data_IF_421149499721
#
_entry.id   IF_421149499721
#
_cell.length_a   1.000
_cell.length_b   1.000
_cell.length_c   1.000
_cell.angle_alpha   90.00
_cell.angle_beta   90.00
_cell.angle_gamma   90.00
#
_symmetry.space_group_name_H-M   'P 1'
#
loop_
_entity.id
_entity.type
_entity.pdbx_description
1 polymer ?
#
# COMPACT_ATOMS: atom_id res chain seq x y z
N UNK A 1 -13.34 -8.75 0.77
CA UNK A 1 -14.82 -8.96 1.08
C UNK A 1 -15.51 -9.93 0.32
N UNK A 2 -15.54 -11.01 -0.48
CA UNK A 2 -16.13 -11.97 -0.82
C UNK A 2 -15.90 -13.07 -0.05
N UNK A 3 -14.65 -13.32 0.54
CA UNK A 3 -14.36 -14.11 0.97
C UNK A 3 -15.39 -14.42 2.80
N UNK A 4 -15.65 -12.92 3.00
CA UNK A 4 -15.96 -12.73 4.24
C UNK A 4 -17.71 -12.35 4.13
N UNK A 5 -17.82 -12.30 3.46
CA UNK A 5 -19.76 -11.84 3.19
C UNK A 5 -20.59 -13.23 2.35
N UNK A 6 -20.00 -14.09 1.68
CA UNK A 6 -20.31 -15.34 0.98
C UNK A 6 -19.28 -16.91 1.25
N UNK A 7 -18.86 -16.27 2.55
CA UNK A 7 -18.64 -17.88 3.70
C UNK A 7 -19.19 -17.89 4.49
N UNK A 8 -18.73 -19.29 4.96
CA UNK A 8 -19.33 -19.51 6.18
C UNK A 8 -18.73 -19.33 7.38
N UNK A 9 -18.22 -18.34 7.22
CA UNK A 9 -17.65 -16.94 8.56
C UNK A 9 -18.86 -16.68 9.36
N UNK A 10 -18.30 -16.33 10.61
CA UNK A 10 -20.11 -15.43 11.57
C UNK A 10 -20.18 -13.74 10.58
N UNK A 11 -19.30 -13.73 10.30
CA UNK A 11 -19.91 -11.89 9.38
C UNK A 11 -20.38 -12.19 8.24
N UNK A 12 -20.60 -13.24 7.86
CA UNK A 12 -21.86 -13.71 6.65
C UNK A 12 -22.79 -14.10 7.16
N UNK A 13 -23.35 -13.58 8.35
CA UNK A 13 -24.70 -13.62 8.95
C UNK A 13 -24.51 -12.37 9.71
N UNK A 14 -23.56 -11.59 9.30
CA UNK A 14 -24.05 -10.25 10.93
C UNK A 14 -24.42 -8.89 9.53
N UNK A 15 -25.23 -7.83 9.86
CA UNK A 15 -25.80 -6.69 9.56
C UNK A 15 -24.84 -5.81 9.26
N UNK A 16 -23.89 -5.93 10.28
CA UNK A 16 -22.68 -4.90 10.04
C UNK A 16 -21.65 -5.21 10.57
N UNK A 17 -20.79 -5.31 9.74
CA UNK A 17 -19.03 -5.70 10.20
C UNK A 17 -18.09 -4.94 10.23
N UNK A 18 -17.42 -4.79 11.63
CA UNK A 18 -17.06 -4.04 11.95
C UNK A 18 -15.27 -4.13 11.20
N UNK A 19 -14.51 -3.66 10.68
CA UNK A 19 -13.32 -3.75 9.78
C UNK A 19 -12.32 -2.90 10.83
N UNK A 20 -10.60 -3.93 11.06
CA UNK A 20 -10.15 -3.30 12.04
C UNK A 20 -8.80 -3.29 11.17
N UNK A 21 -7.95 -2.29 11.42
CA UNK A 21 -6.38 -1.77 11.07
C UNK A 21 -6.48 -1.61 9.81
N UNK A 22 -7.36 -0.52 9.54
CA UNK A 22 -7.74 0.40 8.22
C UNK A 22 -8.01 1.97 8.85
N UNK A 23 -7.15 2.82 8.40
CA UNK A 23 -7.64 3.90 8.67
C UNK A 23 -9.04 4.59 7.85
N UNK A 24 -9.66 5.48 8.57
CA UNK A 24 -10.97 5.97 7.91
C UNK A 24 -11.17 6.68 6.61
N UNK A 25 -9.58 7.07 6.10
CA UNK A 25 -9.76 7.76 4.72
C UNK A 25 -9.65 6.57 4.15
N UNK A 26 -8.35 6.11 4.11
CA UNK A 26 -8.20 4.96 3.44
C UNK A 26 -9.73 3.83 2.75
N UNK A 27 -10.45 3.38 3.91
CA UNK A 27 -11.33 2.88 4.01
C UNK A 27 -12.69 3.94 2.70
N UNK A 28 -12.87 4.62 2.92
CA UNK A 28 -13.29 5.94 2.14
C UNK A 28 -13.14 5.54 0.69
N UNK A 29 -12.05 6.10 0.51
CA UNK A 29 -10.72 6.07 -1.02
C UNK A 29 -11.43 4.74 -1.46
N UNK A 30 -11.25 3.56 -0.68
CA UNK A 30 -11.08 2.03 -1.09
C UNK A 30 -12.82 2.10 -1.56
N UNK A 31 -13.78 2.38 -0.89
CA UNK A 31 -15.46 2.57 -0.83
C UNK A 31 -15.61 3.48 -2.30
N UNK A 32 -15.38 4.35 -2.48
CA UNK A 32 -15.50 4.74 -3.40
C UNK A 32 -14.83 4.67 -4.89
N UNK A 33 -13.55 3.93 -5.06
CA UNK A 33 -13.20 3.12 -6.24
C UNK A 33 -14.21 1.93 -6.01
N UNK A 34 -14.46 1.24 -5.42
CA UNK A 34 -15.52 -0.04 -5.47
C UNK A 34 -16.73 0.64 -6.23
N UNK A 35 -17.06 1.89 -6.53
CA UNK A 35 -17.86 2.76 -7.25
C UNK A 35 -18.19 2.96 -8.31
N UNK A 36 -16.80 3.53 -8.41
CA UNK A 36 -16.40 4.69 -9.71
C UNK A 36 -15.17 4.13 -10.36
N UNK A 37 -14.63 3.15 -9.84
CA UNK A 37 -13.27 2.13 -10.50
C UNK A 37 -12.15 3.31 -10.51
N UNK A 38 -12.27 4.70 -9.87
CA UNK A 38 -11.69 6.11 -9.73
C UNK A 38 -11.29 5.76 -8.64
N UNK A 39 -9.29 6.21 -8.23
CA UNK A 39 -8.60 6.48 -6.90
C UNK A 39 -7.41 6.95 -7.65
N UNK A 40 -7.28 7.73 -6.64
CA UNK A 40 -5.58 9.03 -7.02
C UNK A 40 -5.13 8.78 -5.69
N UNK A 41 -4.02 8.46 -6.18
CA UNK A 41 -2.76 8.01 -4.86
C UNK A 41 -1.85 9.29 -4.90
N UNK A 42 -1.72 9.62 -4.16
CA UNK A 42 -0.65 11.21 -3.92
C UNK A 42 0.12 10.62 -2.42
N UNK A 43 0.73 11.49 -2.03
CA UNK A 43 2.00 11.27 -0.92
C UNK A 43 1.13 11.68 0.40
N UNK A 44 0.06 12.16 0.44
CA UNK A 44 -0.31 11.99 1.69
C UNK A 44 -1.52 10.93 1.78
N UNK A 45 -1.53 10.18 1.20
CA UNK A 45 -2.58 9.09 1.05
C UNK A 45 -1.99 7.60 1.09
N UNK A 46 -0.65 7.30 0.42
CA UNK A 46 -0.58 6.47 -0.05
C UNK A 46 0.13 5.42 0.99
N UNK A 47 0.90 6.09 2.30
CA UNK A 47 1.05 5.19 3.41
C UNK A 47 0.28 4.40 3.98
N UNK A 48 -0.99 5.17 4.31
CA UNK A 48 -2.74 4.16 4.61
C UNK A 48 -3.20 3.41 3.59
N UNK A 49 -3.07 4.06 2.54
CA UNK A 49 -3.90 3.19 1.15
C UNK A 49 -3.14 2.00 0.48
N UNK A 50 -1.71 2.16 0.82
CA UNK A 50 -1.38 0.74 0.43
C UNK A 50 -1.51 -0.65 1.24
N UNK A 51 -1.53 -0.46 2.76
CA UNK A 51 -1.64 -1.28 3.98
C UNK A 51 -3.48 -1.74 3.49
N UNK A 52 -3.99 -1.05 3.21
CA UNK A 52 -5.38 -1.31 3.14
C UNK A 52 -5.69 -1.74 1.97
N UNK A 53 -5.16 -1.67 0.83
CA UNK A 53 -5.17 -2.17 -0.10
C UNK A 53 -4.54 -3.93 0.04
N UNK A 54 -3.42 -4.06 -0.06
CA UNK A 54 -3.12 -5.22 0.67
C UNK A 54 -3.90 -6.14 1.50
N UNK A 55 -4.22 -5.65 2.52
CA UNK A 55 -5.14 -6.45 4.10
C UNK A 55 -6.49 -6.80 3.07
N UNK A 56 -7.26 -5.96 2.42
CA UNK A 56 -8.54 -5.95 1.61
C UNK A 56 -8.01 -6.76 0.01
N UNK A 57 -6.83 -6.92 -0.27
CA UNK A 57 -6.74 -7.68 -1.53
C UNK A 57 -7.40 -7.29 -3.10
N UNK A 58 -7.32 -6.12 -2.83
CA UNK A 58 -7.18 -4.93 -3.95
C UNK A 58 -5.79 -5.06 -4.95
N UNK A 59 -5.47 -5.52 -5.80
CA UNK A 59 -4.62 -5.66 -6.89
C UNK A 59 -4.45 -4.27 -7.26
N UNK A 60 -5.40 -4.26 -7.86
CA UNK A 60 -5.26 -2.53 -9.01
C UNK A 60 -5.12 -1.59 -8.02
N UNK A 61 -5.30 -1.10 -6.83
CA UNK A 61 -4.62 0.05 -6.29
C UNK A 61 -3.27 -0.34 -5.26
N UNK A 62 -3.24 -1.80 -4.73
CA UNK A 62 -2.00 -2.10 -4.58
C UNK A 62 -0.85 -1.65 -5.42
N UNK A 63 -1.07 -1.81 -6.97
CA UNK A 63 -0.05 -1.55 -7.77
C UNK A 63 -0.18 -0.57 -8.13
N UNK A 64 -1.05 0.55 -8.22
CA UNK A 64 -1.07 1.89 -8.83
C UNK A 64 -0.36 2.40 -7.54
N UNK A 65 -0.60 2.09 -5.99
CA UNK A 65 0.59 2.49 -4.83
C UNK A 65 1.85 2.40 -5.52
N UNK A 66 1.90 1.26 -5.85
CA UNK A 66 3.70 0.52 -5.86
C UNK A 66 4.35 1.49 -7.17
N UNK A 67 3.83 1.61 -8.33
CA UNK A 67 4.27 2.76 -9.24
C UNK A 67 4.11 3.98 -8.89
N UNK A 68 3.20 4.68 -7.88
CA UNK A 68 3.40 6.13 -7.17
C UNK A 68 4.68 6.10 -6.53
N UNK A 69 4.97 4.98 -5.70
CA UNK A 69 6.06 4.94 -4.78
C UNK A 69 7.67 4.79 -5.47
N UNK A 70 7.16 4.23 -6.51
CA UNK A 70 8.38 3.95 -7.26
C UNK A 70 9.06 4.72 -8.25
N UNK A 71 7.97 5.72 -8.59
CA UNK A 71 8.21 7.35 -9.40
C UNK A 71 8.88 8.19 -8.44
N UNK A 72 8.42 7.61 -7.13
CA UNK A 72 9.33 8.86 -5.95
C UNK A 72 10.39 8.63 -5.56
N UNK A 73 11.09 7.21 -5.21
CA UNK A 73 12.47 6.85 -5.03
C UNK A 73 13.29 8.38 -4.99
N UNK A 74 13.90 8.76 -3.87
CA UNK A 74 14.95 9.45 -4.09
C UNK A 74 15.65 8.98 -3.42
N UNK A 75 17.45 8.79 -3.11
CA UNK A 75 18.25 8.67 -2.01
C UNK A 75 17.94 9.03 -0.63
N UNK A 76 17.16 10.26 0.01
CA UNK A 76 16.81 10.56 0.62
C UNK A 76 15.72 9.85 1.27
N UNK A 77 14.77 9.30 0.95
CA UNK A 77 13.85 8.59 1.03
C UNK A 77 13.88 6.72 0.74
N UNK A 78 14.46 6.27 0.08
CA UNK A 78 14.29 4.78 -0.46
C UNK A 78 14.52 3.74 0.61
N UNK A 79 15.12 4.25 1.67
CA UNK A 79 15.74 2.94 2.74
C UNK A 79 13.99 2.86 3.23
N UNK A 80 13.32 4.08 3.89
CA UNK A 80 12.15 4.39 3.96
C UNK A 80 10.91 3.35 3.12
N UNK A 81 11.15 3.84 1.86
CA UNK A 81 10.26 3.09 0.63
C UNK A 81 10.57 1.50 0.89
N UNK A 82 11.85 1.30 0.54
CA UNK A 82 12.27 -0.32 0.89
C UNK A 82 11.56 -1.21 1.93
N UNK A 83 12.16 -0.46 3.26
CA UNK A 83 11.24 -1.46 4.62
C UNK A 83 9.92 -1.07 4.38
N UNK A 84 8.71 0.37 4.18
CA UNK A 84 7.79 -0.22 4.07
C UNK A 84 6.90 -0.95 2.89
N UNK A 85 8.05 -1.39 1.77
CA UNK A 85 7.51 -2.32 0.86
C UNK A 85 7.56 -3.98 1.00
N UNK A 86 8.88 -3.95 2.36
CA UNK A 86 9.08 -5.24 2.90
C UNK A 86 7.94 -5.69 3.89
N UNK A 87 7.58 -4.48 4.66
CA UNK A 87 6.32 -4.97 5.60
C UNK A 87 5.11 -5.14 5.08
N UNK A 88 4.52 -4.76 4.11
CA UNK A 88 3.60 -4.93 3.19
C UNK A 88 3.56 -5.97 1.92
N UNK A 89 5.14 -6.71 1.90
CA UNK A 89 4.99 -7.73 0.98
C UNK A 89 5.15 -7.66 -0.51
N UNK A 90 5.48 -6.06 -0.88
CA UNK A 90 5.08 -5.34 -2.00
C UNK A 90 6.90 -5.63 -2.46
N UNK A 91 6.95 -7.31 -2.82
CA UNK A 91 8.16 -7.72 -3.54
C UNK A 91 8.80 -7.19 -4.65
N UNK A 92 7.92 -6.36 -5.71
CA UNK A 92 8.84 -6.16 -6.82
C UNK A 92 9.31 -3.79 -6.15
N UNK A 93 8.13 -3.69 -6.21
CA UNK A 93 8.87 -2.26 -5.44
C UNK A 93 10.50 -2.25 -4.13
N UNK A 94 10.45 -3.22 -3.62
CA UNK A 94 11.25 -3.85 -2.49
C UNK A 94 12.33 -4.34 -3.28
N UNK A 95 12.38 -4.73 -4.38
CA UNK A 95 13.61 -5.42 -5.78
C UNK A 95 13.98 -4.05 -6.14
N UNK A 96 12.96 -3.07 -6.84
CA UNK A 96 13.34 -1.82 -6.94
C UNK A 96 14.38 -0.98 -5.90
N UNK A 97 13.44 -0.80 -5.11
CA UNK A 97 13.90 0.22 -3.98
C UNK A 97 15.84 -0.71 -3.41
N UNK A 98 15.44 -1.54 -3.33
CA UNK A 98 16.75 -2.64 -3.42
C UNK A 98 17.93 -1.97 -4.10
N UNK A 99 17.81 -2.30 -5.31
CA UNK A 99 18.48 -1.88 -6.57
C UNK A 99 18.75 -0.40 -6.74
N UNK A 100 17.63 0.32 -6.43
CA UNK A 100 18.28 1.64 -6.34
C UNK A 100 18.83 2.35 -5.39
N UNK A 101 18.74 1.66 -4.32
CA UNK A 101 19.74 1.99 -2.82
C UNK A 101 21.24 1.42 -3.19
N UNK A 102 21.54 0.44 -3.73
CA UNK A 102 22.91 -0.20 -3.93
C UNK A 102 23.21 0.81 -5.12
N UNK A 103 22.52 1.30 -6.34
CA UNK A 103 23.38 2.19 -6.92
C UNK A 103 23.61 3.35 -7.04
N UNK A 104 22.98 4.23 -6.19
CA UNK A 104 22.69 5.46 -5.29
C UNK A 104 23.57 5.50 -4.13
N UNK A 105 24.30 4.65 -3.60
CA UNK A 105 24.75 4.09 -2.23
C UNK A 105 25.74 5.10 -1.73
N UNK A 106 26.58 6.25 -2.69
CA UNK A 106 27.05 6.92 -2.20
C UNK A 106 26.31 8.40 -1.24
N UNK A 107 25.44 8.31 -2.16
CA UNK A 107 24.47 9.37 -1.64
C UNK A 107 23.36 8.88 -0.81
N UNK A 108 23.10 7.76 -0.24
CA UNK A 108 21.92 7.33 0.66
C UNK A 108 23.04 7.37 1.72
N UNK A 109 24.21 7.08 1.92
CA UNK A 109 25.32 7.07 3.05
C UNK A 109 25.48 8.26 3.52
N UNK A 110 25.13 9.68 2.54
CA UNK A 110 25.82 10.88 3.14
C UNK A 110 24.19 11.35 4.15
N UNK A 111 22.70 10.82 3.89
CA UNK A 111 21.55 11.16 4.32
C UNK A 111 21.65 10.80 6.05
N UNK A 112 22.17 8.97 5.96
CA UNK A 112 22.05 8.52 7.04
C UNK A 112 23.42 8.55 7.93
N UNK A 113 24.45 9.02 7.89
CA UNK A 113 26.02 9.55 8.52
C UNK A 113 25.71 11.13 8.67
#
# INVERSE_FOLDING_TARGET
FRAMFTGELAESRQTEVVIRDIDERAMELLIDFAYTSQVTVEEGNVQTLLPAACLLQLAEIQEACCEFLKRQLDPSNCLGIRAFADTHSCRELLRIADKFTQHNFQEVKKVVC
#
